data_IF_616260361810
#
_entry.id   IF_616260361810
#
_cell.length_a   1.000
_cell.length_b   1.000
_cell.length_c   1.000
_cell.angle_alpha   90.00
_cell.angle_beta   90.00
_cell.angle_gamma   90.00
#
_symmetry.space_group_name_H-M   'P 1'
#
loop_
_entity.id
_entity.type
_entity.pdbx_description
1 polymer ?
#
# COMPACT_ATOMS: atom_id res chain seq x y z
N UNK A 1 0.61 17.98 18.12
CA UNK A 1 -0.42 17.12 19.02
C UNK A 1 -0.42 15.59 17.81
N UNK A 2 0.03 14.51 17.89
CA UNK A 2 0.05 13.34 17.69
C UNK A 2 -1.07 13.34 17.13
N UNK A 3 -2.28 12.84 17.62
CA UNK A 3 -3.42 12.54 16.98
C UNK A 3 -4.20 13.78 16.19
N UNK A 4 -3.93 14.33 16.53
CA UNK A 4 -4.35 15.41 15.30
C UNK A 4 -3.64 14.85 13.87
N UNK A 5 -2.02 15.15 14.02
CA UNK A 5 -1.08 14.73 12.97
C UNK A 5 -1.98 13.72 12.01
N UNK A 6 -1.55 12.08 12.95
CA UNK A 6 -2.27 11.32 12.47
C UNK A 6 -3.56 10.97 11.98
N UNK A 7 -4.87 11.83 12.12
CA UNK A 7 -6.04 12.33 11.69
C UNK A 7 -5.93 13.00 10.57
N UNK A 8 -5.00 13.91 10.45
CA UNK A 8 -5.16 14.69 9.00
C UNK A 8 -3.86 14.02 8.08
N UNK A 9 -2.96 12.68 8.40
CA UNK A 9 -2.52 11.90 7.19
C UNK A 9 -3.66 11.09 6.77
N UNK A 10 -4.53 10.19 8.04
CA UNK A 10 -4.94 9.10 7.40
C UNK A 10 -6.28 9.80 6.28
N UNK A 11 -6.96 10.92 6.96
CA UNK A 11 -8.36 11.33 6.03
C UNK A 11 -7.52 11.47 4.39
N UNK A 12 -6.87 12.05 4.39
CA UNK A 12 -5.81 12.62 2.73
C UNK A 12 -6.14 11.22 2.40
N UNK A 13 -5.21 10.30 2.91
CA UNK A 13 -4.55 9.03 1.88
C UNK A 13 -5.65 8.18 1.79
N UNK A 14 -6.99 8.52 2.36
CA UNK A 14 -8.17 6.94 2.28
C UNK A 14 -8.69 7.53 1.14
N UNK A 15 -8.92 8.86 1.15
CA UNK A 15 -9.62 10.13 0.29
C UNK A 15 -9.21 10.03 -1.30
N UNK A 16 -7.90 10.28 -1.30
CA UNK A 16 -7.06 10.38 -2.72
C UNK A 16 -6.78 8.58 -3.14
N UNK A 17 -6.88 7.89 -2.50
CA UNK A 17 -6.29 6.04 -2.82
C UNK A 17 -8.01 6.21 -3.54
N UNK A 18 -8.94 6.24 -3.32
CA UNK A 18 -10.29 6.20 -3.68
C UNK A 18 -10.49 6.78 -4.98
N UNK A 19 -9.95 8.07 -5.22
CA UNK A 19 -9.96 8.88 -6.14
C UNK A 19 -9.11 8.42 -7.48
N UNK A 20 -7.86 8.32 -6.96
CA UNK A 20 -7.05 7.65 -7.77
C UNK A 20 -7.05 6.09 -8.33
N UNK A 21 -7.71 5.35 -7.87
CA UNK A 21 -8.05 4.05 -8.42
C UNK A 21 -9.36 4.01 -8.99
N UNK A 22 -9.99 4.98 -8.55
CA UNK A 22 -11.13 5.51 -9.62
C UNK A 22 -11.04 5.70 -11.04
N UNK A 23 -10.06 6.46 -10.74
CA UNK A 23 -9.72 7.24 -12.31
C UNK A 23 -9.06 6.67 -13.06
N UNK A 24 -8.16 5.89 -12.28
CA UNK A 24 -6.41 5.23 -13.48
C UNK A 24 -6.79 3.33 -13.31
N UNK A 25 -7.60 3.59 -12.40
CA UNK A 25 -8.04 1.83 -12.73
C UNK A 25 -8.45 1.12 -14.11
N UNK A 26 -9.04 1.88 -14.55
CA UNK A 26 -9.84 1.52 -16.36
C UNK A 26 -8.56 2.06 -16.51
N UNK A 27 -7.56 2.35 -16.58
CA UNK A 27 -6.44 3.06 -17.36
C UNK A 27 -5.46 1.83 -17.35
N UNK A 28 -4.47 1.36 -15.90
CA UNK A 28 -3.45 0.75 -16.02
C UNK A 28 -3.61 -0.88 -14.41
N UNK A 29 -4.95 -0.43 -14.16
CA UNK A 29 -5.23 -1.68 -12.88
C UNK A 29 -5.10 -0.61 -11.80
N UNK A 30 -4.19 0.88 -11.61
CA UNK A 30 -3.98 1.39 -10.58
C UNK A 30 -3.52 0.51 -9.18
N UNK A 31 -2.54 -0.33 -9.32
CA UNK A 31 -1.60 -1.01 -8.44
C UNK A 31 -1.08 0.25 -7.43
N UNK A 32 -0.24 1.17 -7.83
CA UNK A 32 0.38 2.35 -7.01
C UNK A 32 1.20 1.48 -6.11
N UNK A 33 1.48 0.16 -5.72
CA UNK A 33 2.58 -0.27 -4.77
C UNK A 33 2.75 -1.52 -5.75
N UNK A 34 4.75 -1.21 -5.02
CA UNK A 34 5.29 -2.50 -5.35
C UNK A 34 4.60 -4.34 -5.17
N UNK A 35 4.05 -3.99 -3.36
CA UNK A 35 3.51 -5.06 -3.39
C UNK A 35 2.39 -5.98 -3.79
N UNK A 36 1.66 -5.11 -4.24
CA UNK A 36 0.00 -5.23 -5.31
C UNK A 36 0.79 -6.10 -6.25
N UNK A 37 2.01 -5.10 -6.65
CA UNK A 37 2.03 -5.33 -8.28
C UNK A 37 2.59 -6.84 -8.18
N UNK A 38 3.72 -7.30 -7.26
CA UNK A 38 4.17 -8.35 -7.12
C UNK A 38 3.09 -9.77 -7.04
N UNK A 39 2.41 -9.27 -6.00
CA UNK A 39 1.00 -9.85 -5.26
C UNK A 39 0.21 -10.56 -7.18
N UNK A 40 -0.14 -9.35 -8.02
CA UNK A 40 -1.04 -9.91 -9.14
C UNK A 40 -0.10 -10.49 -9.97
N UNK A 41 1.53 -10.25 -10.24
CA UNK A 41 2.49 -11.10 -11.03
C UNK A 41 2.26 -12.72 -10.71
N UNK A 42 2.49 -12.87 -9.25
CA UNK A 42 2.61 -13.95 -8.77
C UNK A 42 1.13 -14.87 -9.31
N UNK A 43 0.05 -14.01 -9.42
CA UNK A 43 -1.12 -14.60 -9.48
C UNK A 43 -1.28 -14.67 -11.39
N UNK A 44 -0.21 -14.51 -12.25
CA UNK A 44 -0.30 -14.23 -13.24
C UNK A 44 -0.92 -13.39 -14.25
N UNK A 45 -1.40 -12.71 -13.34
CA UNK A 45 -2.21 -11.21 -13.97
C UNK A 45 -1.58 -10.23 -14.77
N UNK A 46 -0.55 -10.23 -14.36
CA UNK A 46 0.04 -9.31 -15.25
C UNK A 46 1.47 -9.86 -16.11
N UNK A 47 2.03 -9.66 -17.12
CA UNK A 47 3.20 -10.00 -17.49
C UNK A 47 5.03 -9.55 -16.59
N UNK A 48 5.42 -10.18 -16.52
CA UNK A 48 6.60 -9.62 -16.02
C UNK A 48 7.39 -8.36 -16.02
N UNK A 49 7.59 -8.32 -17.45
CA UNK A 49 7.65 -6.96 -18.27
C UNK A 49 7.27 -5.54 -17.46
N UNK A 50 5.78 -5.68 -17.28
CA UNK A 50 4.37 -4.83 -17.24
C UNK A 50 4.66 -4.36 -15.47
N UNK A 51 5.24 -5.44 -15.08
CA UNK A 51 5.78 -5.81 -13.21
C UNK A 51 6.56 -5.12 -13.13
N UNK A 52 7.75 -5.28 -13.85
CA UNK A 52 8.96 -4.47 -13.47
C UNK A 52 9.19 -2.73 -13.78
N UNK A 53 8.53 -2.23 -14.85
CA UNK A 53 8.13 -1.25 -15.35
C UNK A 53 6.90 -0.57 -13.71
N UNK A 54 5.91 -1.07 -13.86
CA UNK A 54 5.14 -0.65 -12.52
C UNK A 54 5.59 -0.14 -11.15
N UNK A 55 7.08 -1.29 -11.16
CA UNK A 55 7.68 -0.53 -10.09
C UNK A 55 8.29 0.38 -9.56
N UNK A 56 9.45 0.51 -10.73
CA UNK A 56 9.87 1.56 -11.04
C UNK A 56 8.73 2.94 -10.95
N UNK A 57 8.27 3.23 -12.02
CA UNK A 57 6.93 4.32 -11.83
C UNK A 57 6.57 4.55 -10.65
N UNK A 58 6.39 3.22 -9.97
CA UNK A 58 5.78 3.90 -8.47
C UNK A 58 6.46 4.31 -7.74
N UNK A 59 7.88 3.70 -7.48
CA UNK A 59 8.83 4.32 -6.63
C UNK A 59 9.28 5.75 -7.26
N UNK A 60 9.69 6.30 -8.32
CA UNK A 60 9.69 7.79 -8.80
C UNK A 60 8.98 8.16 -8.20
N UNK A 61 7.45 8.05 -8.86
CA UNK A 61 6.01 8.88 -8.57
C UNK A 61 6.07 8.69 -7.13
N UNK A 62 6.46 8.29 -6.20
CA UNK A 62 6.46 8.60 -4.84
C UNK A 62 7.34 9.54 -4.26
N UNK A 63 8.53 9.45 -4.82
CA UNK A 63 9.68 9.99 -4.57
C UNK A 63 9.54 11.88 -4.82
N UNK A 64 8.75 11.76 -6.82
CA UNK A 64 8.94 13.17 -7.09
C UNK A 64 7.10 13.12 -6.41
N UNK A 65 6.28 13.11 -5.51
CA UNK A 65 5.03 13.05 -4.86
C UNK A 65 5.49 13.73 -3.36
N UNK A 66 6.81 12.74 -2.82
CA UNK A 66 7.30 13.78 -2.00
C UNK A 66 8.01 15.30 -1.83
N UNK A 67 8.67 15.12 -3.00
CA UNK A 67 9.85 16.47 -3.15
C UNK A 67 8.37 17.33 -3.77
N UNK A 68 7.54 17.10 -4.64
CA UNK A 68 6.35 18.23 -4.89
C UNK A 68 5.72 18.75 -3.23
N UNK A 69 5.94 17.83 -2.78
CA UNK A 69 4.56 18.26 -1.44
C UNK A 69 5.92 19.27 -0.98
N UNK A 70 7.63 18.93 -0.76
CA UNK A 70 8.28 19.70 0.00
C UNK A 70 8.37 21.17 -0.49
N UNK A 71 8.24 21.04 -1.96
CA UNK A 71 8.05 22.17 -2.48
C UNK A 71 6.75 23.13 -1.92
N UNK A 72 5.75 22.52 -2.45
CA UNK A 72 4.57 22.98 -2.15
C UNK A 72 4.31 23.89 -0.76
N UNK A 73 5.16 23.31 0.40
CA UNK A 73 4.92 23.16 2.06
C UNK A 73 6.45 24.13 2.09
N UNK A 74 7.29 24.42 1.34
CA UNK A 74 8.61 25.30 1.73
C UNK A 74 9.68 25.14 2.48
N UNK A 75 9.04 23.67 1.98
CA UNK A 75 10.07 22.72 3.17
C UNK A 75 11.75 22.40 2.25
N UNK A 76 12.73 21.96 2.91
CA UNK A 76 14.42 20.99 1.94
C UNK A 76 13.44 20.01 1.00
N UNK A 77 13.89 19.95 -0.51
CA UNK A 77 13.52 18.66 -0.99
C UNK A 77 14.14 17.72 -0.77
N UNK A 78 15.23 17.58 -0.22
CA UNK A 78 15.37 16.15 0.25
C UNK A 78 15.50 16.67 1.54
N UNK A 79 15.18 15.54 2.22
CA UNK A 79 15.64 15.37 3.72
C UNK A 79 15.40 14.15 4.36
N UNK A 80 16.19 13.57 4.65
CA UNK A 80 16.03 12.37 5.16
C UNK A 80 15.92 12.10 6.77
N UNK A 81 14.69 11.01 6.97
CA UNK A 81 14.28 10.81 8.29
C UNK A 81 14.71 10.47 9.11
N UNK A 82 14.19 10.98 10.30
CA UNK A 82 15.14 10.65 11.94
C UNK A 82 13.60 9.89 12.34
N UNK A 83 13.14 9.89 12.12
CA UNK A 83 11.80 8.76 12.52
C UNK A 83 11.63 7.67 13.01
N UNK A 84 12.08 7.23 14.44
CA UNK A 84 12.08 5.36 14.69
C UNK A 84 10.95 4.78 14.68
N UNK A 85 11.06 4.35 13.57
CA UNK A 85 9.39 2.99 13.10
C UNK A 85 10.35 1.70 13.18
N UNK A 86 10.93 0.58 14.08
CA UNK A 86 10.92 -0.98 13.83
C UNK A 86 10.59 -1.68 14.89
N UNK A 87 11.05 -2.81 14.94
CA UNK A 87 11.22 -3.55 15.66
C UNK A 87 9.78 -4.75 15.29
N UNK A 88 9.86 -5.96 15.95
CA UNK A 88 8.41 -6.90 15.64
C UNK A 88 7.19 -6.37 15.88
N UNK A 89 6.24 -4.98 16.78
CA UNK A 89 5.08 -5.44 15.95
C UNK A 89 4.96 -4.00 15.02
N UNK A 90 5.62 -3.43 14.65
CA UNK A 90 6.03 -2.58 13.30
C UNK A 90 6.21 -3.63 12.50
N UNK A 91 7.17 -4.16 12.18
CA UNK A 91 6.61 -5.49 10.78
C UNK A 91 5.61 -5.99 11.26
N UNK A 92 5.13 -6.56 12.05
CA UNK A 92 4.03 -7.30 11.96
C UNK A 92 2.66 -6.99 11.06
N UNK A 93 2.84 -5.10 11.84
CA UNK A 93 1.42 -4.12 11.62
C UNK A 93 1.64 -4.34 10.13
N UNK A 94 2.81 -3.95 9.29
CA UNK A 94 2.60 -3.53 8.11
C UNK A 94 2.46 -4.84 7.12
N UNK A 95 2.82 -6.40 7.77
CA UNK A 95 2.73 -7.31 7.20
C UNK A 95 1.00 -7.36 7.52
N UNK A 96 0.51 -7.01 8.09
CA UNK A 96 -1.10 -7.25 8.66
C UNK A 96 -1.87 -5.87 7.42
N UNK A 97 -1.14 -5.13 7.62
CA UNK A 97 -1.51 -4.10 6.67
C UNK A 97 -1.52 -4.32 4.94
N UNK A 98 -0.59 -5.09 4.50
CA UNK A 98 -0.51 -5.08 3.27
C UNK A 98 -1.25 -6.45 3.00
N UNK A 99 -1.54 -7.65 4.23
CA UNK A 99 -2.02 -8.64 3.65
C UNK A 99 -3.62 -8.35 3.32
N UNK A 100 -4.22 -7.64 4.56
CA UNK A 100 -5.95 -6.98 4.24
C UNK A 100 -6.07 -5.78 3.29
N UNK A 101 -5.07 -5.59 2.62
CA UNK A 101 -4.88 -4.48 1.76
C UNK A 101 -5.38 -5.33 -0.06
N UNK A 102 -4.42 -6.22 0.05
CA UNK A 102 -4.69 -7.64 -0.86
C UNK A 102 -5.73 -8.41 -0.52
N UNK A 103 -6.28 -8.61 0.57
CA UNK A 103 -7.60 -8.89 0.98
C UNK A 103 -8.57 -8.28 0.08
N UNK A 104 -8.92 -7.06 0.56
CA UNK A 104 -9.50 -6.33 -0.18
C UNK A 104 -9.57 -5.83 -1.70
N UNK A 105 -8.34 -6.08 -1.80
CA UNK A 105 -8.56 -5.99 -3.37
C UNK A 105 -8.82 -6.94 -4.77
N UNK A 106 -8.47 -8.33 -3.78
CA UNK A 106 -8.90 -9.79 -4.38
C UNK A 106 -10.44 -9.89 -4.36
N UNK A 107 -10.54 -9.65 -3.03
CA UNK A 107 -11.88 -9.95 -2.81
C UNK A 107 -12.99 -9.04 -3.64
N UNK A 108 -12.54 -8.02 -3.22
CA UNK A 108 -13.17 -6.69 -4.01
C UNK A 108 -13.66 -7.12 -5.92
N UNK A 109 -12.38 -7.56 -6.45
CA UNK A 109 -12.06 -7.63 -7.69
C UNK A 109 -13.19 -9.53 -8.05
N UNK A 110 -13.19 -9.99 -7.11
CA UNK A 110 -13.84 -11.29 -7.49
C UNK A 110 -15.54 -11.05 -7.29
N UNK A 111 -16.15 -10.17 -6.23
CA UNK A 111 -17.42 -10.41 -5.78
C UNK A 111 -18.15 -8.55 -5.78
N UNK A 112 -17.31 -7.54 -5.92
CA UNK A 112 -17.71 -6.17 -6.23
C UNK A 112 -16.50 -5.47 -6.81
N UNK A 113 -16.64 -5.51 -8.40
CA UNK A 113 -15.39 -4.96 -9.14
C UNK A 113 -15.54 -3.62 -8.79
N UNK A 114 -16.46 -2.97 -8.86
CA UNK A 114 -16.81 -1.29 -8.56
C UNK A 114 -16.87 -0.23 -7.45
N UNK A 115 -16.44 -1.72 -6.17
CA UNK A 115 -16.23 -1.35 -5.17
C UNK A 115 -15.50 -1.46 -4.50
N UNK A 116 -13.92 -1.85 -5.44
CA UNK A 116 -12.71 -2.01 -5.42
C UNK A 116 -12.10 -0.63 -4.42
N UNK A 117 -12.04 0.47 -5.73
CA UNK A 117 -11.69 1.52 -4.80
C UNK A 117 -12.27 2.14 -3.70
N UNK A 118 -13.46 1.71 -3.39
CA UNK A 118 -14.25 2.31 -1.81
C UNK A 118 -13.10 1.28 -1.07
N UNK A 119 -12.86 -0.08 -1.29
CA UNK A 119 -12.88 -0.90 0.02
C UNK A 119 -11.36 -0.67 0.49
N UNK A 120 -10.48 -0.64 -0.52
CA UNK A 120 -9.18 0.11 -1.01
C UNK A 120 -8.78 1.34 0.28
N UNK A 121 -9.48 2.56 0.03
CA UNK A 121 -9.44 3.80 0.49
C UNK A 121 -9.68 3.73 2.42
N UNK A 122 -10.75 2.71 2.31
CA UNK A 122 -11.86 2.64 3.85
C UNK A 122 -10.71 1.77 4.39
N UNK A 123 -9.87 0.54 3.60
CA UNK A 123 -9.07 -0.21 4.78
C UNK A 123 -7.34 0.54 4.61
N UNK A 124 -7.33 1.21 4.35
CA UNK A 124 -6.00 2.30 4.36
C UNK A 124 -6.57 3.29 5.33
N UNK A 125 -7.42 3.59 5.73
CA UNK A 125 -7.74 4.69 6.23
C UNK A 125 -7.88 3.76 8.15
N UNK A 126 -8.56 2.75 7.69
CA UNK A 126 -8.65 1.94 9.18
C UNK A 126 -7.29 1.45 9.46
N UNK A 127 -6.65 0.75 8.71
CA UNK A 127 -5.42 0.50 9.08
C UNK A 127 -4.13 1.59 9.99
N UNK A 128 -4.40 2.65 9.59
CA UNK A 128 -3.80 3.82 9.86
C UNK A 128 -4.32 3.82 11.52
N UNK A 129 -5.10 3.48 12.29
CA UNK A 129 -5.67 3.53 13.41
C UNK A 129 -5.72 1.98 14.19
N UNK A 130 -5.76 1.08 13.59
CA UNK A 130 -5.62 -0.37 14.01
C UNK A 130 -3.80 -0.74 14.08
N UNK A 131 -3.89 -0.32 12.87
CA UNK A 131 -1.54 -0.85 12.88
C UNK A 131 -0.86 0.15 14.27
N UNK A 132 0.21 -0.43 14.34
CA UNK A 132 0.89 0.44 15.13
C UNK A 132 1.90 0.96 14.38
N UNK A 133 2.30 0.81 13.14
CA UNK A 133 2.99 1.46 11.82
C UNK A 133 2.59 2.64 11.08
N UNK A 134 0.99 2.71 11.67
CA UNK A 134 0.43 3.87 10.65
C UNK A 134 0.39 3.24 9.41
N UNK A 135 0.23 1.52 9.24
CA UNK A 135 -0.23 1.41 7.27
C UNK A 135 0.87 1.58 6.58
N UNK A 136 1.71 1.78 6.35
CA UNK A 136 2.63 2.17 5.22
C UNK A 136 1.95 1.44 3.68
N UNK A 137 2.20 0.02 4.19
CA UNK A 137 1.48 -1.05 3.00
C UNK A 137 2.46 -0.89 1.74
N UNK A 138 2.61 -0.29 1.40
CA UNK A 138 3.62 0.00 0.10
C UNK A 138 5.30 0.19 0.15
N UNK A 139 5.71 -0.07 -0.19
CA UNK A 139 7.27 -0.38 -0.53
C UNK A 139 7.40 1.00 -1.59
N UNK A 140 6.88 1.86 -2.39
CA UNK A 140 7.32 2.43 -3.09
C UNK A 140 7.05 4.20 -1.90
N UNK A 141 6.01 3.93 -0.86
CA UNK A 141 5.53 4.94 -0.26
C UNK A 141 6.44 4.59 0.97
N UNK A 142 7.00 3.75 1.45
CA UNK A 142 7.81 3.17 2.22
C UNK A 142 9.36 4.05 2.37
N UNK A 143 9.68 4.01 0.99
CA UNK A 143 11.16 4.80 -0.03
C UNK A 143 10.97 6.44 0.39
N UNK A 144 9.45 6.53 -0.43
CA UNK A 144 9.83 8.07 -0.10
C UNK A 144 9.36 8.72 0.82
N UNK A 145 8.82 8.07 2.04
CA UNK A 145 8.50 8.22 3.36
C UNK A 145 9.77 8.53 3.97
N UNK A 146 11.12 7.68 3.27
CA UNK A 146 12.53 7.74 4.14
C UNK A 146 13.19 9.14 3.88
N UNK A 147 12.36 9.35 2.64
CA UNK A 147 12.76 10.89 1.96
C UNK A 147 12.26 12.17 2.78
N UNK A 148 11.34 12.33 3.68
CA UNK A 148 11.13 13.21 4.23
C UNK A 148 10.78 13.52 6.05
N UNK A 149 11.18 14.08 6.69
CA UNK A 149 11.31 14.31 8.19
C UNK A 149 9.79 14.44 8.92
N UNK A 150 8.60 14.71 7.70
CA UNK A 150 7.38 14.98 8.08
C UNK A 150 7.12 14.04 9.55
N UNK A 151 5.83 13.92 9.95
CA UNK A 151 5.14 12.79 10.85
C UNK A 151 5.05 11.79 10.17
N UNK A 152 4.97 11.84 8.94
CA UNK A 152 4.94 10.26 8.08
C UNK A 152 6.15 10.14 7.91
N UNK A 153 7.25 10.01 8.30
CA UNK A 153 8.66 9.39 7.55
C UNK A 153 9.06 8.33 8.44
N UNK A 154 10.27 8.00 7.97
CA UNK A 154 10.99 7.11 8.33
C UNK A 154 12.29 6.99 8.08
N UNK A 155 13.11 6.74 9.75
CA UNK A 155 14.51 6.57 9.19
C UNK A 155 14.74 5.39 8.21
N UNK A 156 15.74 5.72 7.24
CA UNK A 156 15.83 4.98 5.81
C UNK A 156 16.91 3.24 6.17
N UNK A 157 17.69 3.12 7.54
CA UNK A 157 17.52 2.01 7.69
C UNK A 157 16.58 1.33 8.51
N UNK A 158 15.64 1.96 8.89
CA UNK A 158 14.07 0.79 8.92
C UNK A 158 13.29 0.69 8.23
N UNK A 159 13.52 1.31 6.88
CA UNK A 159 12.63 1.10 5.93
C UNK A 159 12.83 -0.18 5.02
N UNK A 160 13.83 -1.13 5.20
CA UNK A 160 13.97 -2.38 5.19
C UNK A 160 12.90 -3.18 5.47
N UNK A 161 12.86 -3.53 7.27
CA UNK A 161 12.23 -4.32 7.77
C UNK A 161 10.97 -3.82 7.45
N UNK A 162 10.54 -2.59 7.18
CA UNK A 162 8.49 -2.53 6.43
C UNK A 162 8.93 -3.08 5.34
N UNK A 163 9.65 -2.94 4.53
CA UNK A 163 9.37 -3.53 2.92
C UNK A 163 9.66 -4.88 2.91
N UNK A 164 10.65 -5.45 3.89
CA UNK A 164 10.28 -6.67 3.54
C UNK A 164 9.42 -7.77 4.39
N UNK A 165 8.40 -6.68 5.30
CA UNK A 165 7.01 -7.77 5.75
C UNK A 165 5.92 -7.39 4.47
N UNK A 166 6.00 -6.05 4.12
CA UNK A 166 4.92 -5.84 2.96
C UNK A 166 5.36 -6.76 1.97
N UNK A 167 6.64 -7.19 1.40
CA UNK A 167 7.02 -8.12 0.59
C UNK A 167 6.34 -9.67 0.73
N UNK A 168 7.07 -10.08 2.33
CA UNK A 168 6.26 -11.10 2.73
C UNK A 168 4.60 -11.36 2.79
N UNK A 169 4.16 -10.56 3.12
CA UNK A 169 2.34 -10.31 3.01
C UNK A 169 2.35 -10.41 1.10
N UNK A 170 2.60 -9.64 0.42
CA UNK A 170 2.30 -10.08 -0.89
C UNK A 170 3.19 -11.44 -1.56
N UNK A 171 3.28 -12.30 -1.30
CA UNK A 171 3.86 -13.39 -1.25
C UNK A 171 2.77 -14.44 -0.60
N UNK A 172 2.17 -14.21 0.76
CA UNK A 172 1.51 -15.10 1.43
C UNK A 172 0.02 -14.97 0.61
N UNK A 173 -0.33 -13.94 0.74
CA UNK A 173 -1.83 -13.56 0.20
C UNK A 173 -2.18 -14.10 -0.85
N UNK A 174 -1.67 -13.90 -1.89
CA UNK A 174 -2.31 -14.59 -3.47
C UNK A 174 -2.25 -16.55 -2.88
N UNK A 175 -1.51 -16.74 -1.79
CA UNK A 175 -1.99 -19.01 -1.88
C UNK A 175 -2.82 -18.51 -0.74
N UNK A 176 -2.94 -17.70 0.21
CA UNK A 176 -4.04 -17.83 1.17
C UNK A 176 -5.66 -17.40 0.72
N UNK A 177 -5.45 -16.43 0.25
CA UNK A 177 -6.60 -16.00 -0.72
C UNK A 177 -6.65 -16.54 -1.80
N UNK A 178 -6.31 -16.96 -2.88
CA UNK A 178 -6.34 -18.42 -3.36
C UNK A 178 -7.63 -19.05 -3.40
N UNK A 179 -7.08 -20.17 -2.10
CA UNK A 179 -7.21 -21.02 -1.31
C UNK A 179 -8.74 -20.22 -0.88
N UNK A 180 -8.91 -19.28 0.10
CA UNK A 180 -9.94 -18.79 0.26
C UNK A 180 -11.40 -18.48 -0.07
N UNK A 181 -10.54 -17.75 -1.37
CA UNK A 181 -11.71 -17.20 -2.20
C UNK A 181 -12.06 -18.44 -3.54
N UNK A 182 -11.49 -19.51 -3.29
CA UNK A 182 -11.96 -20.88 -4.44
C UNK A 182 -13.54 -20.89 -4.47
N UNK A 183 -13.76 -21.40 -5.28
CA UNK A 183 -15.02 -21.62 -5.75
C UNK A 183 -15.16 -22.72 -5.02
N UNK A 184 -16.08 -23.31 -4.08
CA UNK A 184 -16.77 -24.99 -3.35
C UNK A 184 -17.71 -25.10 -5.15
N UNK A 185 -17.25 -26.77 -4.99
CA UNK A 185 -18.09 -27.40 -5.73
C UNK A 185 -19.36 -27.84 -5.52
N UNK A 186 -20.14 -27.01 -4.63
CA UNK A 186 -21.66 -27.33 -4.30
C UNK A 186 -22.28 -26.39 -5.27
N UNK A 187 -21.72 -25.40 -5.95
CA UNK A 187 -22.59 -24.63 -6.90
C UNK A 187 -22.69 -25.05 -7.96
N UNK A 188 -22.00 -26.41 -8.04
CA UNK A 188 -22.48 -27.28 -9.43
C UNK A 188 -24.08 -27.52 -9.72
N UNK A 189 -25.10 -27.80 -8.69
CA UNK A 189 -26.08 -28.60 -8.77
C UNK A 189 -27.31 -27.53 -7.94
N UNK A 190 -27.33 -25.99 -8.31
CA UNK A 190 -28.34 -25.06 -8.41
C UNK A 190 -28.29 -24.40 -9.63
#
# INVERSE_FOLDING_TARGET
NLAVALLGNTIPTGAILYVLITIFGPVSGAHFNPAVTIAFLLRRDIPFTRAVHFMFVQVAGAICGAFLAHFMFDMPILQLSENLRSGPPQWGSEFVATFGLLMVIFGGLRWRPDAVPMLVGLYITAAYWFTSSTSFANPAVTFARSLTDSFSGILPAHATGFILAQLAAAVVAPVVLGWLFAETNDDTDR
#
